data_IF_732710438947
#
_entry.id   IF_732710438947
#
_cell.length_a   1.000
_cell.length_b   1.000
_cell.length_c   1.000
_cell.angle_alpha   90.00
_cell.angle_beta   90.00
_cell.angle_gamma   90.00
#
_symmetry.space_group_name_H-M   'P 1'
#
loop_
_entity.id
_entity.type
_entity.pdbx_description
1 polymer ?
#
# COMPACT_ATOMS: atom_id res chain seq x y z
N UNK A 1 7.21 8.14 1.43
CA UNK A 1 6.03 7.61 0.54
C UNK A 1 6.29 6.38 -0.37
N UNK A 2 5.17 5.84 -1.04
CA UNK A 2 5.19 5.15 -2.19
C UNK A 2 3.98 4.61 -2.90
N UNK A 3 3.82 3.89 -3.81
CA UNK A 3 3.13 4.09 -4.74
C UNK A 3 2.65 1.93 -4.75
N UNK A 4 1.50 1.21 -4.39
CA UNK A 4 1.29 0.11 -4.67
C UNK A 4 1.97 -0.37 -5.83
N UNK A 5 2.84 -1.65 -5.56
CA UNK A 5 3.21 -1.76 -6.89
C UNK A 5 2.43 -3.20 -6.98
N UNK A 6 2.16 -4.34 -6.22
CA UNK A 6 1.35 -5.31 -6.47
C UNK A 6 0.57 -5.38 -4.75
N UNK A 7 -0.72 -5.92 -5.26
CA UNK A 7 -1.39 -6.09 -4.00
C UNK A 7 -2.49 -8.18 -4.10
N UNK A 8 -2.53 -8.63 -3.54
CA UNK A 8 -3.39 -9.51 -3.67
C UNK A 8 -4.25 -9.32 -2.67
N UNK A 9 -5.71 -9.23 -2.87
CA UNK A 9 -6.81 -9.48 -1.60
C UNK A 9 -7.32 -10.80 -1.27
N UNK A 10 -6.65 -12.03 -2.02
CA UNK A 10 -6.90 -13.65 -1.80
C UNK A 10 -6.26 -13.45 -0.58
N UNK A 11 -5.21 -13.04 -0.80
CA UNK A 11 -3.63 -13.21 0.54
C UNK A 11 -3.45 -12.69 1.41
N UNK A 12 -4.21 -11.39 1.49
CA UNK A 12 -4.31 -10.39 2.37
C UNK A 12 -2.71 -9.76 2.50
N UNK A 13 -2.19 -9.68 1.66
CA UNK A 13 -0.60 -8.66 1.34
C UNK A 13 -0.63 -8.31 0.33
N UNK A 14 1.05 -7.52 -0.09
CA UNK A 14 1.17 -6.70 -0.85
C UNK A 14 2.67 -6.41 -1.17
N UNK A 15 2.82 -5.18 -1.83
CA UNK A 15 4.49 -4.62 -2.04
C UNK A 15 4.05 -3.19 -2.21
N UNK A 16 5.01 -2.23 -1.59
CA UNK A 16 5.01 -1.26 -2.04
C UNK A 16 5.91 -0.45 -2.60
N UNK A 17 6.15 -0.09 -3.69
CA UNK A 17 7.50 0.52 -4.04
C UNK A 17 7.82 2.28 -3.56
N UNK A 18 8.79 2.13 -2.70
CA UNK A 18 9.27 2.84 -2.31
C UNK A 18 9.35 4.29 -3.64
N UNK A 19 9.43 5.79 -3.14
CA UNK A 19 9.82 6.89 -3.54
C UNK A 19 11.35 6.48 -3.97
N UNK A 20 12.31 5.35 -3.44
CA UNK A 20 13.72 5.13 -3.67
C UNK A 20 14.12 4.07 -4.59
N UNK A 21 13.20 3.44 -4.73
CA UNK A 21 12.87 2.08 -5.44
C UNK A 21 12.97 0.82 -5.36
N UNK A 22 12.74 1.26 -3.80
CA UNK A 22 12.64 -0.46 -2.93
C UNK A 22 11.70 -1.05 -2.91
N UNK A 23 11.29 -1.77 -2.80
CA UNK A 23 10.22 -2.73 -2.35
C UNK A 23 9.89 -3.19 -0.74
N UNK A 24 8.80 -2.31 -0.07
CA UNK A 24 8.67 -3.12 1.03
C UNK A 24 7.08 -3.79 0.99
N UNK A 25 7.63 -4.56 2.01
CA UNK A 25 6.07 -6.06 2.39
C UNK A 25 5.14 -5.32 3.08
N UNK A 26 3.58 -5.38 2.92
CA UNK A 26 3.33 -5.33 3.68
C UNK A 26 1.88 -5.88 3.88
N UNK A 27 0.92 -5.86 4.97
CA UNK A 27 -0.16 -7.21 5.15
C UNK A 27 -1.35 -5.99 5.75
N UNK A 28 -2.77 -6.19 4.82
CA UNK A 28 -3.69 -5.62 4.91
C UNK A 28 -4.23 -6.05 6.44
N UNK A 29 -3.69 -5.51 7.50
CA UNK A 29 -4.47 -5.54 8.63
C UNK A 29 -6.16 -5.14 9.41
N UNK A 30 -7.02 -4.68 8.36
CA UNK A 30 -8.29 -4.13 7.99
C UNK A 30 -8.99 -3.54 7.07
N UNK A 31 -10.16 -3.18 7.07
CA UNK A 31 -10.62 -2.31 5.63
C UNK A 31 -9.82 -0.73 6.25
N UNK A 32 -9.08 -0.51 4.93
CA UNK A 32 -8.86 1.08 5.05
C UNK A 32 -9.95 2.09 4.65
N UNK A 33 -10.32 2.46 5.78
CA UNK A 33 -11.71 3.54 5.23
C UNK A 33 -12.23 3.64 4.48
N UNK A 34 -12.98 2.48 3.94
CA UNK A 34 -13.77 1.86 2.84
C UNK A 34 -13.05 1.83 1.27
N UNK A 35 -11.33 2.25 1.46
CA UNK A 35 -10.87 2.43 0.20
C UNK A 35 -10.59 0.88 -0.29
N UNK A 36 -10.51 0.54 -1.36
CA UNK A 36 -9.73 -0.69 -2.41
C UNK A 36 -8.50 -0.20 -2.02
N UNK A 37 -7.60 -1.23 -1.93
CA UNK A 37 -6.13 -1.29 -2.34
C UNK A 37 -6.11 -1.70 -3.41
N UNK A 38 -5.64 -0.89 -4.20
CA UNK A 38 -5.12 -1.05 -5.87
C UNK A 38 -3.49 -0.76 -6.10
N UNK A 39 -3.29 -2.07 -7.17
CA UNK A 39 -1.73 -1.05 -7.50
C UNK A 39 -1.85 0.17 -8.19
N UNK A 40 -1.02 1.01 -8.02
CA UNK A 40 -0.99 2.43 -8.58
C UNK A 40 -1.28 3.50 -7.66
N UNK A 41 -1.77 2.98 -6.51
CA UNK A 41 -2.31 3.96 -5.38
C UNK A 41 -1.05 4.72 -4.59
N UNK A 42 -1.32 6.35 -4.35
CA UNK A 42 0.03 6.68 -3.94
C UNK A 42 -0.40 6.77 -2.77
N UNK A 43 0.71 5.91 -1.16
CA UNK A 43 0.62 5.36 0.02
C UNK A 43 0.96 6.12 0.77
N UNK A 44 1.29 6.53 2.01
CA UNK A 44 1.93 6.64 2.72
C UNK A 44 1.66 5.68 4.27
N UNK A 45 3.08 5.28 4.66
CA UNK A 45 3.51 4.00 5.61
C UNK A 45 4.89 4.27 6.44
N UNK A 46 4.43 3.84 7.78
CA UNK A 46 5.74 3.62 8.26
C UNK A 46 6.70 2.39 8.23
N UNK A 47 7.70 2.31 8.23
CA UNK A 47 8.23 1.19 8.22
C UNK A 47 8.51 0.80 9.65
N UNK A 48 8.31 -0.88 9.89
CA UNK A 48 8.27 -1.63 11.14
C UNK A 48 9.59 -1.88 11.05
N UNK A 49 10.39 -1.20 12.20
CA UNK A 49 12.17 -1.78 12.07
C UNK A 49 12.61 -2.82 12.48
N UNK A 50 11.78 -3.78 12.89
CA UNK A 50 12.01 -4.99 13.50
C UNK A 50 12.11 -6.53 11.98
N UNK A 51 10.78 -5.71 11.52
CA UNK A 51 10.24 -6.64 10.49
C UNK A 51 10.78 -6.79 8.83
N UNK A 52 11.19 -5.07 8.49
CA UNK A 52 11.22 -4.72 7.74
C UNK A 52 9.78 -4.35 6.70
N UNK A 53 8.14 -4.58 7.18
CA UNK A 53 7.37 -4.22 6.66
C UNK A 53 6.82 -3.13 6.77
N UNK A 54 5.95 -3.08 5.96
CA UNK A 54 5.01 -1.70 6.13
C UNK A 54 4.15 -1.40 7.12
N UNK A 55 3.79 -0.68 7.50
CA UNK A 55 2.52 -0.56 8.60
C UNK A 55 1.49 0.80 8.53
N UNK A 56 0.81 1.16 9.31
CA UNK A 56 0.12 2.42 9.27
C UNK A 56 -0.13 2.70 7.55
N UNK A 57 -0.55 1.44 7.02
CA UNK A 57 -0.66 2.09 5.25
C UNK A 57 -2.20 3.14 5.44
N UNK A 58 -1.93 4.67 4.77
CA UNK A 58 -3.13 5.30 4.34
C UNK A 58 -3.02 6.05 3.13
N UNK A 59 -4.21 5.60 2.02
CA UNK A 59 -3.79 6.00 0.72
C UNK A 59 -3.93 7.13 0.56
N UNK A 60 -3.03 8.04 0.08
CA UNK A 60 -3.23 9.39 -0.07
C UNK A 60 -4.15 10.13 -0.99
N UNK A 61 -3.27 9.43 -2.49
CA UNK A 61 -4.87 9.68 -3.34
C UNK A 61 -5.64 8.73 -4.13
N UNK A 62 -6.87 8.93 -3.97
CA UNK A 62 -7.42 8.16 -5.04
C UNK A 62 -8.11 8.45 -6.38
N UNK A 63 -7.99 9.76 -6.39
CA UNK A 63 -8.16 10.47 -7.85
C UNK A 63 -7.75 9.93 -9.03
N UNK A 64 -6.88 9.14 -8.82
CA UNK A 64 -6.16 8.18 -10.25
C UNK A 64 -7.06 7.32 -10.61
N UNK A 65 -8.31 6.56 -9.60
CA UNK A 65 -9.21 6.22 -10.07
C UNK A 65 -10.48 6.96 -10.81
N UNK A 66 -10.19 7.58 -12.09
CA UNK A 66 -11.15 8.15 -12.65
C UNK A 66 -11.98 6.97 -13.51
N UNK A 67 -13.20 6.55 -12.79
CA UNK A 67 -14.51 5.79 -13.24
C UNK A 67 -14.31 6.34 -14.78
N UNK A 68 -14.25 5.49 -15.61
CA UNK A 68 -14.89 5.36 -17.11
C UNK A 68 -15.64 4.35 -17.97
#
# INVERSE_FOLDING_TARGET
>A
MGIIGCYSETEGFGKIKTDFGEEVLFYRTGILNGAELKTGLNVSFELHQTLSVAINIQVIDQSGITQK
#
